data_IF_859002279269
#
_entry.id   IF_859002279269
#
_cell.length_a   1.000
_cell.length_b   1.000
_cell.length_c   1.000
_cell.angle_alpha   90.00
_cell.angle_beta   90.00
_cell.angle_gamma   90.00
#
_symmetry.space_group_name_H-M   'P 1'
#
loop_
_entity.id
_entity.type
_entity.pdbx_description
1 polymer ?
#
# COMPACT_ATOMS: atom_id res chain seq x y z
N UNK A 1 -7.05 24.08 -16.64
CA UNK A 1 -7.19 24.71 -17.32
C UNK A 1 -6.59 24.65 -19.25
N UNK A 2 -5.14 23.81 -18.96
CA UNK A 2 -4.84 23.90 -20.28
C UNK A 2 -5.40 22.13 -20.50
N UNK A 3 -5.45 21.70 -19.70
CA UNK A 3 -6.23 20.11 -19.95
C UNK A 3 -7.07 19.63 -19.24
N UNK A 4 -8.68 20.59 -19.87
CA UNK A 4 -9.85 20.07 -18.92
C UNK A 4 -10.32 18.83 -18.90
N UNK A 5 -9.96 17.54 -19.97
CA UNK A 5 -10.44 16.41 -20.22
C UNK A 5 -10.38 15.41 -19.31
N UNK A 6 -8.88 15.53 -18.35
CA UNK A 6 -8.88 15.22 -17.30
C UNK A 6 -9.77 14.40 -16.94
N UNK A 7 -10.22 13.36 -16.18
CA UNK A 7 -10.85 12.31 -15.32
C UNK A 7 -10.82 12.67 -14.07
N UNK A 8 -11.82 13.26 -12.98
CA UNK A 8 -11.51 12.87 -11.87
C UNK A 8 -12.57 12.49 -10.86
N UNK A 9 -12.47 12.43 -9.49
CA UNK A 9 -14.00 11.27 -9.01
C UNK A 9 -13.91 11.93 -7.54
N UNK A 10 -14.95 12.76 -6.88
CA UNK A 10 -16.25 12.48 -7.52
C UNK A 10 -16.37 13.52 -8.74
N UNK A 11 -17.00 13.41 -10.24
CA UNK A 11 -16.98 14.89 -10.66
C UNK A 11 -17.81 15.60 -10.45
N UNK A 12 -18.40 16.22 -9.42
CA UNK A 12 -19.03 17.54 -9.20
C UNK A 12 -17.95 18.03 -7.88
N UNK A 13 -17.29 17.45 -7.46
CA UNK A 13 -15.86 18.13 -6.25
C UNK A 13 -14.75 17.37 -6.49
N UNK A 14 -14.12 17.16 -7.39
CA UNK A 14 -12.83 16.20 -7.85
C UNK A 14 -11.76 16.14 -6.68
N UNK A 15 -11.70 15.17 -5.68
CA UNK A 15 -10.95 14.66 -4.97
C UNK A 15 -9.34 14.18 -5.18
N UNK A 16 -9.55 13.12 -6.44
CA UNK A 16 -8.54 12.18 -6.40
C UNK A 16 -8.77 12.02 -8.49
N UNK A 17 -7.58 12.79 -8.97
CA UNK A 17 -7.37 12.76 -10.23
C UNK A 17 -6.96 11.22 -10.78
N UNK A 18 -7.44 11.07 -12.00
CA UNK A 18 -6.46 10.75 -12.95
C UNK A 18 -5.69 10.84 -13.43
N UNK A 19 -4.81 11.20 -13.27
CA UNK A 19 -3.33 11.64 -13.33
C UNK A 19 -1.96 10.92 -13.21
N UNK A 20 -1.64 10.42 -13.87
CA UNK A 20 -0.16 9.99 -13.33
C UNK A 20 1.27 10.29 -14.05
N UNK A 21 1.64 11.20 -14.97
CA UNK A 21 2.76 11.59 -15.91
C UNK A 21 2.68 13.24 -15.51
N UNK A 22 1.99 13.66 -14.83
CA UNK A 22 2.09 15.20 -14.78
C UNK A 22 3.66 15.71 -13.78
N UNK A 23 4.06 16.86 -14.66
CA UNK A 23 5.56 16.83 -14.73
C UNK A 23 5.84 16.99 -13.09
N UNK A 24 5.09 17.62 -12.36
CA UNK A 24 5.04 17.37 -10.34
C UNK A 24 5.38 15.98 -10.14
N UNK A 25 4.31 14.98 -10.74
CA UNK A 25 4.82 13.69 -10.51
C UNK A 25 6.02 12.77 -11.14
N UNK A 26 6.20 13.22 -12.07
CA UNK A 26 7.45 12.67 -13.13
C UNK A 26 8.80 12.85 -11.96
N UNK A 27 8.82 14.13 -11.89
CA UNK A 27 10.23 15.19 -11.06
C UNK A 27 10.17 14.42 -9.75
N UNK A 28 9.11 14.21 -8.62
CA UNK A 28 9.01 13.40 -7.84
C UNK A 28 9.53 12.08 -7.89
N UNK A 29 8.63 11.21 -8.64
CA UNK A 29 9.51 10.09 -8.49
C UNK A 29 10.59 9.97 -9.38
N UNK A 30 11.12 10.93 -10.13
CA UNK A 30 12.81 11.03 -10.26
C UNK A 30 13.54 11.07 -9.26
N UNK A 31 13.21 12.05 -8.32
CA UNK A 31 13.69 12.71 -7.47
C UNK A 31 14.89 11.99 -6.82
N UNK A 32 16.45 12.34 -6.72
CA UNK A 32 17.81 11.69 -5.88
C UNK A 32 16.54 11.28 -4.91
N UNK A 33 16.50 12.31 -3.78
CA UNK A 33 15.98 11.87 -2.55
C UNK A 33 15.09 11.34 -2.28
N UNK A 34 14.05 10.91 -2.83
CA UNK A 34 12.95 10.08 -2.99
C UNK A 34 13.71 8.63 -3.35
N UNK A 35 14.12 8.65 -3.71
CA UNK A 35 15.40 7.29 -4.63
C UNK A 35 16.04 6.67 -3.33
N UNK A 36 16.28 7.64 -2.48
CA UNK A 36 17.48 7.16 -1.85
C UNK A 36 16.60 7.20 -0.24
N UNK A 37 15.27 7.81 0.01
CA UNK A 37 14.45 7.12 0.98
C UNK A 37 14.09 5.92 1.16
N UNK A 38 12.96 5.74 -0.78
CA UNK A 38 12.72 4.26 -0.88
C UNK A 38 13.75 3.50 -0.42
N UNK A 39 15.27 3.06 -1.11
CA UNK A 39 16.34 2.69 -0.61
C UNK A 39 16.34 2.21 0.66
N UNK A 40 16.24 3.06 1.61
CA UNK A 40 16.38 3.05 2.90
C UNK A 40 15.06 2.48 3.67
N UNK A 41 13.75 2.87 3.37
CA UNK A 41 12.64 2.28 3.44
C UNK A 41 13.18 0.12 3.05
N UNK A 42 13.91 0.15 2.01
CA UNK A 42 13.33 -1.03 1.46
C UNK A 42 14.92 -1.61 2.07
N UNK A 43 15.70 -1.32 2.69
CA UNK A 43 16.69 -1.44 3.62
C UNK A 43 16.33 -2.34 4.81
N UNK A 44 14.99 -2.09 5.08
CA UNK A 44 14.61 -3.12 6.05
C UNK A 44 14.01 -4.15 6.15
N UNK A 45 13.77 -4.48 4.75
CA UNK A 45 13.22 -5.77 4.06
C UNK A 45 14.44 -6.95 4.25
N UNK A 46 14.41 -8.11 4.79
CA UNK A 46 15.28 -9.48 4.30
C UNK A 46 15.00 -10.94 3.66
N UNK A 47 16.00 -11.40 2.93
CA UNK A 47 15.29 -12.15 2.45
C UNK A 47 16.08 -14.00 3.27
N UNK A 48 15.43 -14.98 3.93
CA UNK A 48 15.85 -15.97 4.48
C UNK A 48 16.72 -17.06 3.13
N UNK A 49 16.35 -16.65 1.68
CA UNK A 49 16.99 -17.22 0.83
C UNK A 49 17.52 -16.48 0.12
N UNK A 50 19.19 -16.70 -0.22
CA UNK A 50 20.40 -15.88 -0.35
C UNK A 50 20.22 -15.60 -2.01
N UNK A 51 19.40 -16.61 -2.55
CA UNK A 51 19.31 -16.68 -3.96
C UNK A 51 18.26 -16.01 -4.43
N UNK A 52 17.11 -15.47 -3.70
CA UNK A 52 16.04 -14.69 -3.76
C UNK A 52 16.27 -13.73 -4.78
N UNK A 53 15.44 -14.11 -6.08
CA UNK A 53 15.41 -12.94 -7.54
C UNK A 53 14.61 -12.04 -6.95
N UNK A 54 15.10 -10.83 -5.65
CA UNK A 54 14.47 -9.50 -5.52
C UNK A 54 16.08 -8.96 -5.34
N UNK A 55 16.21 -7.06 -5.20
CA UNK A 55 17.09 -6.36 -5.04
C UNK A 55 16.20 -5.30 -4.47
N UNK A 56 16.70 -5.49 -3.24
CA UNK A 56 16.22 -4.01 -2.23
C UNK A 56 16.94 -2.61 -2.51
N UNK A 57 18.11 -2.91 -3.26
CA UNK A 57 19.08 -1.85 -3.60
C UNK A 57 18.58 -0.84 -4.43
N UNK A 58 17.55 -1.63 -5.48
CA UNK A 58 17.58 -0.82 -6.88
C UNK A 58 15.86 -0.43 -6.86
N UNK A 59 15.23 0.41 -6.10
CA UNK A 59 13.82 0.56 -6.24
C UNK A 59 13.23 1.00 -7.69
N UNK A 60 12.40 0.80 -7.70
CA UNK A 60 11.70 1.10 -9.41
C UNK A 60 10.19 1.36 -8.98
N UNK A 61 9.82 2.36 -9.80
CA UNK A 61 8.64 3.67 -10.21
C UNK A 61 7.76 2.40 -10.23
N UNK A 62 6.46 2.79 -9.41
CA UNK A 62 4.98 2.54 -9.59
C UNK A 62 4.24 3.83 -10.15
N UNK A 63 3.60 4.00 -10.44
CA UNK A 63 2.66 4.98 -10.86
C UNK A 63 1.37 5.02 -10.54
N UNK A 64 1.13 6.05 -9.07
CA UNK A 64 0.01 6.06 -9.16
C UNK A 64 -1.07 7.43 -9.14
N UNK A 65 -1.69 7.49 -8.52
CA UNK A 65 -3.15 9.03 -8.49
C UNK A 65 -2.10 9.86 -7.83
N UNK A 66 -2.87 10.99 -7.38
CA UNK A 66 -3.02 12.58 -6.60
C UNK A 66 -4.67 12.24 -6.05
N UNK A 67 -3.96 12.82 -4.57
CA UNK A 67 -4.91 13.21 -4.29
C UNK A 67 -5.04 14.72 -3.70
N UNK A 68 -6.03 15.71 -3.89
CA UNK A 68 -6.33 16.90 -2.96
C UNK A 68 -7.42 17.21 -2.96
N UNK A 69 -7.58 16.84 -1.21
CA UNK A 69 -8.99 16.84 -0.25
C UNK A 69 -8.85 18.18 0.28
N UNK A 70 -10.60 18.53 -0.11
CA UNK A 70 -10.80 20.25 0.06
C UNK A 70 -11.28 19.93 1.67
N UNK A 71 -11.10 21.15 2.50
CA UNK A 71 -11.87 21.41 3.88
C UNK A 71 -13.24 21.02 3.66
N UNK A 72 -13.58 20.14 4.80
CA UNK A 72 -14.98 19.68 5.05
C UNK A 72 -15.52 18.63 3.93
N UNK A 73 -14.19 18.13 3.42
CA UNK A 73 -14.96 16.76 2.89
C UNK A 73 -15.17 15.61 3.80
N UNK A 74 -16.41 14.84 3.37
CA UNK A 74 -16.68 13.77 4.02
C UNK A 74 -16.41 12.71 3.32
N UNK A 75 -16.60 12.49 1.86
CA UNK A 75 -16.78 11.41 1.09
C UNK A 75 -16.09 10.48 0.32
N UNK A 76 -14.49 10.86 0.98
CA UNK A 76 -13.30 10.50 0.95
C UNK A 76 -12.62 10.21 2.58
N UNK A 77 -13.78 9.16 2.95
CA UNK A 77 -13.77 8.53 4.03
C UNK A 77 -13.08 6.97 3.83
N UNK A 78 -11.78 6.62 3.91
CA UNK A 78 -11.80 5.36 3.95
C UNK A 78 -11.09 4.55 5.49
N UNK A 79 -12.17 3.74 6.23
CA UNK A 79 -12.64 2.60 7.00
C UNK A 79 -10.81 2.18 7.31
N UNK A 80 -10.89 1.82 8.43
CA UNK A 80 -9.27 0.70 8.61
C UNK A 80 -9.05 0.19 7.63
N UNK A 81 -8.73 -0.31 7.19
CA UNK A 81 -7.66 -1.43 5.59
C UNK A 81 -6.58 -2.20 5.76
N UNK A 82 -6.06 -2.92 5.30
CA UNK A 82 -5.11 -3.14 4.60
C UNK A 82 -5.05 -4.02 2.79
N UNK A 83 -4.64 -3.25 2.24
CA UNK A 83 -4.17 -3.50 0.57
C UNK A 83 -3.48 -4.49 0.30
N UNK A 84 -3.24 -4.75 -1.12
CA UNK A 84 -2.82 -5.95 -1.74
C UNK A 84 -3.38 -7.81 -1.30
N UNK A 85 -4.29 -7.58 -1.36
CA UNK A 85 -5.29 -8.62 -1.20
C UNK A 85 -6.03 -8.63 -0.13
N UNK A 86 -7.28 -9.43 -0.20
CA UNK A 86 -8.14 -9.90 1.36
C UNK A 86 -7.91 -11.36 1.34
N UNK A 87 -8.97 -11.99 0.60
CA UNK A 87 -8.92 -13.79 0.52
C UNK A 87 -7.72 -14.18 0.31
N UNK A 88 -7.23 -13.66 -0.63
CA UNK A 88 -5.50 -14.04 -1.29
C UNK A 88 -4.86 -14.96 0.16
N UNK A 89 -5.36 -13.91 1.70
CA UNK A 89 -3.93 -14.01 2.29
C UNK A 89 -4.15 -15.31 3.27
N UNK A 90 -5.65 -16.23 3.05
CA UNK A 90 -5.60 -17.51 4.07
C UNK A 90 -5.64 -18.57 2.40
N UNK A 91 -5.66 -18.14 1.27
CA UNK A 91 -5.76 -19.19 0.03
C UNK A 91 -4.35 -19.59 -0.18
N UNK A 92 -4.50 -20.73 -0.29
CA UNK A 92 -2.90 -21.49 -0.97
C UNK A 92 -2.69 -21.18 -2.34
N UNK A 93 -3.82 -20.51 -3.26
CA UNK A 93 -3.03 -20.20 -4.56
C UNK A 93 -2.57 -18.43 -4.32
N UNK A 94 -2.87 -17.56 -3.45
CA UNK A 94 -2.40 -16.44 -3.18
C UNK A 94 -1.25 -16.74 -1.69
N UNK A 95 -1.41 -16.24 -0.57
CA UNK A 95 -0.03 -15.58 0.08
C UNK A 95 0.09 -17.22 0.66
N UNK A 96 -0.74 -18.28 0.37
CA UNK A 96 -0.02 -19.73 0.86
C UNK A 96 0.99 -19.98 -0.35
N UNK A 97 1.29 -19.60 -1.32
CA UNK A 97 2.03 -20.21 -2.52
C UNK A 97 3.76 -19.59 -1.62
N UNK A 98 3.89 -18.68 -1.14
CA UNK A 98 4.70 -18.43 -0.37
C UNK A 98 4.59 -18.48 1.09
N UNK A 99 3.83 -19.57 1.43
CA UNK A 99 3.98 -19.96 3.12
C UNK A 99 4.19 -18.10 3.75
N UNK A 100 3.43 -17.41 3.44
CA UNK A 100 3.72 -16.15 4.06
C UNK A 100 3.51 -15.66 5.80
N UNK A 101 2.62 -16.47 5.98
CA UNK A 101 1.76 -16.46 7.09
C UNK A 101 1.76 -18.04 7.83
N UNK A 102 2.65 -18.70 7.44
CA UNK A 102 2.02 -20.07 7.82
C UNK A 102 2.86 -19.70 9.05
N UNK A 103 3.59 -19.35 9.64
CA UNK A 103 4.32 -19.24 11.12
C UNK A 103 2.75 -19.01 12.14
N UNK A 104 2.10 -17.97 11.79
CA UNK A 104 0.82 -17.43 12.65
C UNK A 104 -0.08 -18.63 12.29
N UNK A 105 -0.02 -19.28 11.19
CA UNK A 105 -1.27 -20.75 11.25
C UNK A 105 -1.28 -22.02 11.63
N UNK A 106 0.17 -22.27 12.14
CA UNK A 106 1.06 -22.98 12.51
C UNK A 106 0.33 -23.08 14.59
N UNK A 107 0.22 -21.89 14.99
CA UNK A 107 0.13 -21.12 16.05
C UNK A 107 1.21 -20.62 16.91
N UNK A 108 2.40 -20.69 15.92
CA UNK A 108 3.69 -19.82 16.50
C UNK A 108 3.76 -18.13 15.79
N UNK A 109 3.12 -17.67 15.96
CA UNK A 109 2.79 -16.39 15.62
C UNK A 109 3.73 -15.37 16.13
N UNK A 110 4.30 -15.31 17.17
CA UNK A 110 5.80 -14.77 17.51
C UNK A 110 6.94 -14.89 16.77
N UNK A 111 7.15 -16.07 16.16
CA UNK A 111 7.91 -16.19 14.94
C UNK A 111 7.86 -15.56 13.89
N UNK A 112 6.46 -15.20 13.35
CA UNK A 112 6.38 -14.73 12.20
C UNK A 112 6.89 -13.02 12.04
N UNK A 113 7.38 -13.21 10.80
CA UNK A 113 8.66 -12.23 10.24
C UNK A 113 7.38 -11.28 9.56
N UNK A 114 7.24 -9.96 9.79
CA UNK A 114 6.85 -9.25 8.76
C UNK A 114 7.45 -8.59 7.64
N UNK A 115 8.87 -8.70 7.73
CA UNK A 115 9.90 -8.23 6.81
C UNK A 115 11.05 -9.16 6.41
N UNK A 116 10.01 -10.49 6.54
CA UNK A 116 10.73 -11.29 5.62
C UNK A 116 9.96 -11.38 4.05
N UNK A 117 11.06 -10.54 2.93
CA UNK A 117 10.66 -10.94 1.41
C UNK A 117 10.92 -12.09 0.68
N UNK A 118 11.26 -13.04 0.94
CA UNK A 118 11.33 -14.19 0.16
C UNK A 118 10.48 -15.24 0.01
N UNK A 119 9.38 -14.71 0.97
CA UNK A 119 8.56 -15.67 0.93
C UNK A 119 7.24 -14.40 0.47
N UNK A 120 7.04 -13.28 -0.43
CA UNK A 120 6.36 -12.53 -1.00
C UNK A 120 6.83 -12.75 -2.40
N UNK A 121 7.72 -13.02 -2.69
CA UNK A 121 7.92 -13.34 -4.47
C UNK A 121 7.04 -14.39 -5.46
N UNK A 122 6.20 -15.67 -4.80
CA UNK A 122 5.36 -16.01 -5.69
C UNK A 122 3.88 -15.96 -5.34
N UNK A 123 3.72 -14.51 -4.17
CA UNK A 123 2.60 -14.36 -3.79
C UNK A 123 1.26 -14.39 -5.21
N UNK A 124 0.05 -14.40 -4.91
CA UNK A 124 -0.70 -13.54 -5.99
C UNK A 124 -1.63 -13.09 -5.22
N UNK A 125 -1.46 -11.83 -5.35
CA UNK A 125 -2.39 -10.99 -4.38
C UNK A 125 -3.53 -10.47 -4.75
N UNK A 126 -3.96 -10.90 -6.20
CA UNK A 126 -5.53 -10.30 -6.82
C UNK A 126 -5.73 -11.87 -7.77
N UNK A 127 -6.35 -12.49 -6.82
CA UNK A 127 -6.82 -14.05 -7.29
C UNK A 127 -8.01 -13.85 -8.51
N UNK A 128 -8.72 -12.52 -7.62
CA UNK A 128 -10.54 -12.26 -8.58
C UNK A 128 -10.27 -11.07 -9.29
N UNK A 129 -9.09 -10.30 -9.56
CA UNK A 129 -9.10 -9.39 -10.74
C UNK A 129 -10.13 -8.17 -10.02
N UNK A 130 -9.70 -7.78 -8.93
CA UNK A 130 -10.11 -7.15 -8.19
C UNK A 130 -9.93 -5.57 -9.09
N UNK A 131 -11.08 -4.20 -8.41
CA UNK A 131 -10.60 -3.04 -8.73
C UNK A 131 -9.94 -2.04 -8.23
N UNK A 132 -8.66 -1.70 -9.06
CA UNK A 132 -7.69 -0.75 -7.99
C UNK A 132 -6.66 -2.21 -7.54
N UNK A 133 -6.86 -3.21 -7.83
CA UNK A 133 -6.29 -4.53 -7.00
C UNK A 133 -4.56 -3.46 -7.74
N UNK A 134 -3.23 -4.22 -7.00
CA UNK A 134 -1.79 -3.89 -7.04
C UNK A 134 -1.32 -4.90 -8.26
N UNK A 135 -0.82 -4.50 -9.34
CA UNK A 135 0.54 -5.44 -9.73
C UNK A 135 1.70 -5.71 -9.33
N UNK A 136 2.52 -4.40 -8.83
CA UNK A 136 3.54 -4.88 -8.01
C UNK A 136 3.84 -5.10 -6.44
N UNK A 137 4.52 -5.96 -6.35
CA UNK A 137 4.99 -6.17 -4.67
C UNK A 137 5.60 -4.89 -4.38
N UNK A 138 4.41 -4.08 -3.48
CA UNK A 138 4.74 -2.72 -2.66
C UNK A 138 5.55 -3.12 -1.50
N UNK A 139 6.27 -3.16 -0.99
CA UNK A 139 7.39 -3.16 0.14
C UNK A 139 6.67 -1.94 1.50
N UNK A 140 6.68 -1.03 1.26
CA UNK A 140 5.85 -0.05 1.97
C UNK A 140 4.74 0.32 0.44
N UNK A 141 3.64 0.95 1.26
CA UNK A 141 2.77 2.31 0.66
C UNK A 141 3.61 3.34 1.27
N UNK A 142 3.10 4.13 0.44
CA UNK A 142 3.87 6.26 0.47
C UNK A 142 2.90 6.93 -0.01
N UNK A 143 3.33 8.21 0.10
CA UNK A 143 3.09 9.51 -0.63
C UNK A 143 4.00 10.49 -0.13
N UNK A 144 3.57 11.23 -1.06
CA UNK A 144 4.65 12.69 -0.89
C UNK A 144 3.96 14.13 -0.69
N UNK A 145 4.10 14.51 0.65
CA UNK A 145 3.02 15.86 1.08
C UNK A 145 2.84 16.82 -0.05
N UNK A 146 2.23 17.50 -0.27
CA UNK A 146 2.04 18.78 -1.45
C UNK A 146 1.50 19.80 -0.54
N UNK A 147 1.07 19.81 0.42
CA UNK A 147 0.64 20.83 1.51
C UNK A 147 0.57 20.46 2.65
N UNK A 148 0.59 21.70 3.78
CA UNK A 148 0.49 21.35 5.15
C UNK A 148 -0.77 20.87 5.38
N UNK A 149 -0.56 19.46 6.29
CA UNK A 149 -1.62 18.66 7.15
C UNK A 149 -1.75 18.65 8.36
N UNK A 150 -2.35 18.40 9.23
CA UNK A 150 -2.11 18.17 10.78
C UNK A 150 -3.22 17.17 10.87
N UNK A 151 -3.12 16.69 12.09
CA UNK A 151 -4.03 15.08 12.86
C UNK A 151 -5.42 15.79 12.66
N UNK A 152 -6.76 15.42 12.06
CA UNK A 152 -7.99 15.44 11.76
C UNK A 152 -7.98 16.51 10.56
N UNK A 153 -7.33 16.48 10.50
CA UNK A 153 -7.23 17.56 8.84
C UNK A 153 -7.25 16.80 7.24
N UNK A 154 -8.26 15.76 7.77
CA UNK A 154 -8.08 14.70 6.02
C UNK A 154 -6.68 13.76 5.94
N UNK A 155 -6.21 13.38 7.53
CA UNK A 155 -4.93 12.63 6.84
C UNK A 155 -5.00 11.25 7.43
N UNK A 156 -3.73 10.93 7.56
CA UNK A 156 -3.39 9.23 7.43
C UNK A 156 -3.49 9.09 8.97
N UNK A 157 -4.15 7.73 9.33
CA UNK A 157 -3.98 7.45 10.48
C UNK A 157 -3.45 5.29 10.03
N UNK A 158 -2.56 4.99 10.80
CA UNK A 158 -1.97 3.96 11.09
C UNK A 158 -2.05 3.15 11.93
N UNK A 159 -2.21 1.79 12.24
CA UNK A 159 -2.25 0.82 13.51
C UNK A 159 -0.41 0.37 13.17
N UNK A 160 0.05 0.77 14.74
CA UNK A 160 1.63 0.73 14.65
C UNK A 160 1.73 -0.88 15.06
N UNK A 161 0.57 -1.37 15.36
CA UNK A 161 1.02 -3.00 16.17
C UNK A 161 1.24 -4.07 14.82
N UNK A 162 1.88 -3.62 14.18
CA UNK A 162 1.95 -4.89 13.14
C UNK A 162 2.14 -6.56 12.61
N UNK A 163 3.04 -6.98 13.90
CA UNK A 163 2.93 -8.11 13.93
C UNK A 163 1.87 -8.68 14.91
N UNK A 164 1.01 -7.98 15.65
CA UNK A 164 0.06 -8.34 16.43
C UNK A 164 -1.21 -7.79 15.72
N UNK A 165 -1.58 -7.16 15.05
CA UNK A 165 -2.18 -6.87 14.34
C UNK A 165 -2.69 -7.70 13.21
N UNK A 166 -1.65 -8.25 12.38
CA UNK A 166 -1.79 -9.37 11.33
C UNK A 166 -1.47 -10.57 11.87
N UNK A 167 -1.27 -11.01 12.85
CA UNK A 167 -1.60 -12.92 13.68
C UNK A 167 -3.12 -12.53 14.33
N UNK A 168 -3.55 -11.47 14.79
CA UNK A 168 -5.18 -11.13 15.38
C UNK A 168 -5.91 -11.27 13.99
N UNK A 169 -5.84 -10.64 12.64
CA UNK A 169 -7.05 -10.57 12.50
C UNK A 169 -7.00 -11.79 11.49
N UNK A 170 -5.99 -12.43 11.05
CA UNK A 170 -5.80 -13.69 10.00
C UNK A 170 -6.19 -15.18 10.93
N UNK A 171 -6.08 -15.13 12.05
CA UNK A 171 -6.49 -16.04 13.51
C UNK A 171 -7.93 -15.73 13.82
N UNK A 172 -8.77 -14.28 13.59
CA UNK A 172 -9.78 -14.23 13.59
C UNK A 172 -10.82 -14.86 13.36
N UNK A 173 -10.98 -15.20 11.66
CA UNK A 173 -11.78 -16.15 11.66
C UNK A 173 -12.12 -17.39 12.25
N UNK A 174 -10.87 -17.90 12.79
CA UNK A 174 -11.18 -19.33 13.24
C UNK A 174 -11.64 -19.13 15.02
N UNK A 175 -12.14 -18.30 15.56
CA UNK A 175 -12.67 -18.29 16.96
C UNK A 175 -14.18 -17.43 16.98
N UNK A 176 -14.89 -18.04 17.89
CA UNK A 176 -16.00 -17.91 18.28
C UNK A 176 -15.87 -17.62 19.67
N UNK A 177 -16.78 -16.86 20.04
CA UNK A 177 -17.35 -15.92 21.41
C UNK A 177 -18.04 -17.36 22.57
N UNK A 178 -17.60 -17.83 23.22
CA UNK A 178 -18.49 -18.69 24.21
C UNK A 178 -19.87 -18.18 24.55
N UNK A 179 -19.45 -16.72 25.05
CA UNK A 179 -20.71 -16.13 25.42
C UNK A 179 -21.45 -15.03 24.86
N UNK A 180 -22.29 -14.27 24.38
CA UNK A 180 -22.77 -13.56 23.52
C UNK A 180 -22.08 -12.18 24.61
N UNK A 181 -22.14 -11.10 23.71
CA UNK A 181 -22.04 -9.68 24.16
C UNK A 181 -23.37 -9.16 25.02
N UNK A 182 -23.05 -8.52 26.03
CA UNK A 182 -24.43 -7.83 26.47
C UNK A 182 -24.85 -6.87 25.56
N UNK A 183 -24.48 -6.06 24.81
CA UNK A 183 -24.71 -5.46 24.03
C UNK A 183 -23.85 -5.52 22.26
N UNK A 184 -25.02 -6.28 21.35
CA UNK A 184 -24.42 -6.59 20.41
C UNK A 184 -24.25 -5.15 19.55
N UNK A 185 -24.86 -3.33 19.35
CA UNK A 185 -24.20 -2.54 19.06
C UNK A 185 -23.17 -2.21 19.85
N UNK A 186 -22.34 -1.78 20.99
CA UNK A 186 -21.71 -1.79 21.73
C UNK A 186 -20.32 -3.05 22.20
N UNK A 187 -20.41 -4.21 21.38
CA UNK A 187 -19.77 -5.12 22.38
C UNK A 187 -17.75 -4.91 22.00
N UNK A 188 -17.47 -4.17 21.09
CA UNK A 188 -16.26 -3.59 21.24
C UNK A 188 -15.26 -2.65 22.60
N UNK A 189 -16.47 -2.48 23.64
CA UNK A 189 -16.24 -1.80 24.99
C UNK A 189 -17.08 -2.64 25.70
N UNK A 190 -17.13 -4.24 25.68
CA UNK A 190 -17.62 -5.10 26.70
C UNK A 190 -16.30 -5.72 27.00
N UNK A 191 -15.94 -5.98 28.39
CA UNK A 191 -14.44 -6.58 28.82
C UNK A 191 -15.14 -8.13 29.42
N UNK A 192 -15.91 -8.54 29.46
CA UNK A 192 -16.55 -10.13 29.23
C UNK A 192 -16.42 -10.47 28.06
N UNK A 193 -16.66 -10.00 27.32
CA UNK A 193 -16.91 -10.00 25.81
C UNK A 193 -15.61 -10.59 25.00
N UNK A 194 -14.88 -9.39 25.81
CA UNK A 194 -13.23 -9.36 24.80
C UNK A 194 -12.31 -10.58 25.65
N UNK A 195 -12.44 -10.95 27.37
CA UNK A 195 -11.70 -11.97 27.81
C UNK A 195 -11.72 -12.93 27.06
N UNK A 196 -10.44 -13.11 27.16
CA UNK A 196 -9.41 -14.34 26.65
C UNK A 196 -10.26 -15.56 26.65
N UNK A 197 -10.40 -16.12 28.13
CA UNK A 197 -11.38 -17.73 28.32
C UNK A 197 -12.88 -17.35 27.71
N UNK A 198 -13.43 -16.42 26.88
CA UNK A 198 -14.53 -16.16 25.91
C UNK A 198 -14.18 -16.66 25.15
N UNK A 199 -13.29 -16.99 24.35
CA UNK A 199 -12.95 -17.44 22.82
C UNK A 199 -12.53 -19.14 22.72
N UNK A 200 -13.33 -19.48 21.66
CA UNK A 200 -12.32 -21.06 21.57
C UNK A 200 -12.85 -20.86 20.50
N UNK A 201 -11.64 -22.34 20.05
CA UNK A 201 -11.35 -22.49 18.20
C UNK A 201 -12.30 -23.02 18.01
N UNK A 202 -13.10 -22.39 16.64
CA UNK A 202 -14.41 -22.93 15.67
C UNK A 202 -14.04 -24.26 15.74
N UNK A 203 -14.31 -25.49 15.93
CA UNK A 203 -14.39 -26.74 15.44
C UNK A 203 -14.59 -26.67 13.74
N UNK A 204 -15.67 -26.37 13.37
CA UNK A 204 -15.73 -26.75 12.22
C UNK A 204 -15.91 -25.21 11.54
N UNK A 205 -14.44 -24.90 11.06
CA UNK A 205 -14.55 -23.12 10.14
C UNK A 205 -16.03 -22.55 9.44
N UNK A 206 -16.35 -21.53 9.76
CA UNK A 206 -17.43 -21.06 8.25
C UNK A 206 -16.44 -20.24 6.79
N UNK A 207 -17.35 -19.93 5.91
CA UNK A 207 -16.62 -19.28 4.72
C UNK A 207 -16.33 -18.08 5.59
N UNK A 208 -16.73 -17.50 6.43
CA UNK A 208 -16.69 -16.09 6.69
C UNK A 208 -15.30 -15.39 7.68
N UNK A 209 -14.46 -14.86 6.65
CA UNK A 209 -13.03 -14.25 6.89
C UNK A 209 -13.33 -12.62 7.30
N UNK A 210 -14.12 -12.61 7.89
CA UNK A 210 -14.81 -11.29 8.86
C UNK A 210 -13.87 -9.90 7.75
N UNK A 211 -14.50 -9.75 6.68
CA UNK A 211 -14.18 -8.55 6.46
C UNK A 211 -12.92 -8.50 5.24
N UNK A 212 -12.81 -10.17 5.00
CA UNK A 212 -12.25 -10.09 3.42
C UNK A 212 -13.09 -10.85 2.54
N UNK A 213 -13.23 -10.12 1.35
CA UNK A 213 -14.07 -10.14 0.23
C UNK A 213 -13.15 -10.46 -0.75
N UNK A 214 -13.71 -11.19 -1.90
CA UNK A 214 -12.78 -11.63 -3.13
C UNK A 214 -13.23 -10.22 -3.97
N UNK A 215 -12.02 -9.77 -4.80
CA UNK A 215 -11.51 -8.84 -5.74
C UNK A 215 -11.77 -7.18 -4.92
N UNK A 216 -11.87 -7.15 -3.56
CA UNK A 216 -11.59 -5.94 -2.54
C UNK A 216 -10.30 -6.20 -1.26
N UNK A 217 -9.62 -4.64 -0.78
CA UNK A 217 -8.82 -5.18 0.30
C UNK A 217 -9.41 -5.51 1.04
N UNK A 218 -8.20 -5.80 2.24
CA UNK A 218 -8.99 -6.59 4.08
C UNK A 218 -9.57 -4.83 4.64
N UNK A 219 -11.29 -5.34 5.08
CA UNK A 219 -12.14 -4.16 5.48
C UNK A 219 -11.55 -4.81 7.13
N UNK A 220 -11.34 -4.12 8.07
CA UNK A 220 -11.34 -4.20 9.34
C UNK A 220 -12.24 -2.71 10.25
N UNK A 221 -12.86 -3.16 10.80
CA UNK A 221 -14.04 -2.72 11.61
C UNK A 221 -14.30 -3.24 13.29
N UNK A 222 -14.40 -1.91 14.26
CA UNK A 222 -14.33 -2.75 15.76
C UNK A 222 -15.57 -3.71 15.82
N UNK A 223 -16.40 -4.17 14.90
CA UNK A 223 -17.61 -4.45 15.39
C UNK A 223 -16.99 -6.24 15.21
N UNK A 224 -15.88 -6.68 13.82
CA UNK A 224 -15.52 -7.52 13.43
C UNK A 224 -13.86 -7.71 14.17
N UNK A 225 -13.22 -6.51 14.16
CA UNK A 225 -12.13 -6.83 14.83
C UNK A 225 -11.85 -5.78 16.36
N UNK A 226 -12.85 -6.04 17.62
CA UNK A 226 -12.91 -5.44 18.49
C UNK A 226 -11.75 -5.15 19.41
N UNK A 227 -10.63 -6.30 19.68
CA UNK A 227 -9.47 -5.96 20.38
C UNK A 227 -8.67 -5.35 19.62
N UNK A 228 -8.66 -5.26 18.68
CA UNK A 228 -8.00 -4.03 17.89
C UNK A 228 -8.29 -2.39 17.98
N UNK A 229 -9.80 -1.98 18.78
CA UNK A 229 -9.90 -1.01 19.21
C UNK A 229 -9.70 0.06 17.81
N UNK A 230 -10.56 -0.30 16.97
CA UNK A 230 -10.09 0.25 15.32
C UNK A 230 -10.99 1.63 15.24
N UNK A 231 -11.09 2.50 16.27
CA UNK A 231 -12.29 3.11 16.49
C UNK A 231 -11.38 4.93 15.89
N UNK A 232 -11.50 5.27 15.06
CA UNK A 232 -11.00 6.11 14.22
C UNK A 232 -11.51 7.86 15.54
N UNK A 233 -10.25 8.03 15.56
CA UNK A 233 -10.44 9.91 16.78
C UNK A 233 -11.47 10.74 15.85
N UNK A 234 -12.27 11.39 16.71
CA UNK A 234 -12.90 12.45 16.19
C UNK A 234 -12.56 13.71 16.41
N UNK A 235 -12.17 14.89 15.99
CA UNK A 235 -11.93 16.47 16.65
C UNK A 235 -13.75 16.78 17.28
N UNK A 236 -14.89 16.01 17.21
CA UNK A 236 -16.24 16.73 17.71
C UNK A 236 -16.44 15.99 18.24
N UNK A 237 -15.57 14.92 18.69
CA UNK A 237 -16.01 13.83 20.27
C UNK A 237 -15.20 13.63 21.54
N UNK A 238 -14.27 14.65 21.71
CA UNK A 238 -13.39 14.91 22.87
C UNK A 238 -13.56 14.17 24.07
N UNK A 239 -14.77 13.93 24.61
CA UNK A 239 -15.22 13.40 25.54
C UNK A 239 -15.47 12.33 26.08
N UNK A 240 -15.65 11.53 25.34
CA UNK A 240 -14.99 10.03 25.62
C UNK A 240 -14.58 9.45 25.63
N UNK A 241 -13.09 9.58 25.94
CA UNK A 241 -11.80 8.87 25.46
C UNK A 241 -12.01 7.21 25.17
N UNK A 242 -12.18 6.59 24.34
CA UNK A 242 -12.52 5.44 24.08
C UNK A 242 -11.18 5.17 23.52
N UNK A 243 -10.70 4.03 24.10
CA UNK A 243 -9.62 3.50 23.84
C UNK A 243 -9.21 2.88 21.99
N UNK A 244 -8.11 3.46 21.45
CA UNK A 244 -8.10 3.26 20.21
C UNK A 244 -6.30 2.70 19.54
N UNK A 245 -5.93 1.53 18.97
CA UNK A 245 -5.02 1.89 18.51
C UNK A 245 -4.46 2.40 16.88
N UNK A 246 -5.44 3.39 16.45
CA UNK A 246 -5.60 4.57 15.35
C UNK A 246 -4.55 5.75 15.79
N UNK A 247 -3.62 5.60 15.49
CA UNK A 247 -2.57 6.61 15.14
C UNK A 247 -2.14 7.33 14.59
N UNK A 248 -2.72 8.91 14.43
CA UNK A 248 -2.78 9.88 13.33
C UNK A 248 -1.01 9.78 13.05
N UNK A 249 -0.33 10.42 11.32
CA UNK A 249 0.48 10.46 11.54
C UNK A 249 0.59 11.91 12.32
N UNK A 250 1.87 12.32 12.15
CA UNK A 250 2.73 13.91 12.68
C UNK A 250 2.25 14.89 11.50
N UNK A 251 2.08 16.00 11.77
CA UNK A 251 2.20 17.01 10.85
C UNK A 251 3.34 16.98 9.58
N UNK A 252 2.57 17.07 9.12
CA UNK A 252 3.41 17.01 7.51
C UNK A 252 3.22 18.27 6.62
N UNK A 253 4.30 18.70 6.23
CA UNK A 253 4.73 20.38 5.18
C UNK A 253 4.74 19.37 4.29
N UNK A 254 4.65 20.42 2.81
CA UNK A 254 5.43 20.22 1.42
C UNK A 254 6.94 19.67 1.03
N UNK A 255 7.22 17.94 0.78
CA UNK A 255 8.02 17.65 0.43
C UNK A 255 8.43 16.73 1.58
N UNK A 256 7.96 16.44 2.92
CA UNK A 256 7.20 14.90 3.76
C UNK A 256 7.21 14.07 3.08
N UNK A 257 7.25 12.95 3.34
CA UNK A 257 7.36 11.31 2.66
C UNK A 257 6.45 10.51 3.83
N UNK A 258 5.90 9.80 3.37
CA UNK A 258 5.01 9.67 4.63
C UNK A 258 5.07 8.11 4.12
N UNK A 259 5.55 6.93 5.09
CA UNK A 259 5.52 5.38 4.55
C UNK A 259 5.04 4.51 5.37
N UNK A 260 4.01 3.40 5.36
CA UNK A 260 4.23 2.22 5.54
C UNK A 260 4.44 0.91 5.54
N UNK A 261 4.26 0.10 6.22
CA UNK A 261 4.47 -1.37 5.73
C UNK A 261 2.91 -1.84 5.33
N UNK A 262 3.29 -2.91 3.87
CA UNK A 262 2.40 -2.76 2.99
C UNK A 262 1.06 -3.84 3.76
N UNK A 263 1.56 -4.76 4.71
CA UNK A 263 0.55 -5.81 5.72
C UNK A 263 -0.28 -4.61 7.28
N UNK A 264 0.24 -3.01 7.29
CA UNK A 264 0.02 -2.33 7.97
C UNK A 264 -1.70 -2.04 7.86
N UNK A 265 -2.36 -1.71 9.05
CA UNK A 265 -3.81 -1.09 9.07
C UNK A 265 -3.91 0.30 8.80
N UNK A 266 -4.32 1.10 8.02
CA UNK A 266 -4.28 2.24 7.68
C UNK A 266 -5.68 2.60 6.95
N UNK A 267 -6.08 3.86 7.77
CA UNK A 267 -7.51 4.74 7.30
C UNK A 267 -6.87 5.99 7.40
N UNK A 268 -7.96 6.73 6.71
CA UNK A 268 -8.16 8.30 6.17
C UNK A 268 -9.23 8.81 7.55
N UNK A 269 -8.78 9.80 7.95
CA UNK A 269 -9.96 10.87 8.65
C UNK A 269 -11.24 10.91 7.72
N UNK A 270 -12.14 10.62 8.31
CA UNK A 270 -13.36 10.56 7.99
C UNK A 270 -13.94 12.01 7.38
N UNK A 271 -13.49 13.00 8.39
CA UNK A 271 -13.55 14.00 7.56
C UNK A 271 -12.73 15.14 7.80
N UNK A 272 -12.46 15.98 6.88
CA UNK A 272 -11.19 17.21 6.98
C UNK A 272 -11.92 18.33 7.79
N UNK A 273 -11.15 18.57 8.72
CA UNK A 273 -11.45 19.65 9.50
C UNK A 273 -10.67 20.80 9.71
N UNK A 274 -9.70 20.93 8.33
CA UNK A 274 -9.08 22.20 8.65
C UNK A 274 -9.45 23.02 7.51
N UNK A 275 -8.52 24.16 7.22
CA UNK A 275 -8.88 25.26 6.55
C UNK A 275 -8.37 25.31 5.23
N UNK A 276 -7.39 24.32 5.04
CA UNK A 276 -6.72 24.36 3.40
C UNK A 276 -6.37 22.99 3.22
N UNK A 277 -6.72 22.56 1.63
CA UNK A 277 -6.38 21.68 0.98
C UNK A 277 -5.21 20.53 1.67
N UNK A 278 -5.51 19.27 1.84
CA UNK A 278 -4.82 18.22 2.27
C UNK A 278 -4.76 17.36 0.79
N UNK A 279 -3.44 18.09 0.00
CA UNK A 279 -2.57 16.89 -1.17
C UNK A 279 -1.30 16.47 -0.87
N UNK A 280 -1.47 15.05 -1.74
CA UNK A 280 -0.90 14.16 -1.57
C UNK A 280 -0.56 13.69 -2.95
N UNK A 281 0.57 13.17 -3.46
CA UNK A 281 1.26 12.59 -4.17
C UNK A 281 1.54 11.07 -3.88
N UNK A 282 0.81 9.58 -4.02
CA UNK A 282 0.80 8.72 -3.80
C UNK A 282 2.36 7.97 -4.79
N UNK A 283 3.00 7.84 -3.65
CA UNK A 283 4.65 7.18 -4.52
C UNK A 283 5.04 6.07 -3.36
N UNK A 284 4.57 4.42 -3.70
CA UNK A 284 5.09 3.53 -2.67
C UNK A 284 6.52 3.06 -3.01
N UNK A 285 6.80 2.51 -2.33
CA UNK A 285 8.34 1.94 -2.02
C UNK A 285 8.15 0.40 -2.85
N UNK A 286 8.73 0.32 -4.00
CA UNK A 286 8.80 -0.99 -5.14
C UNK A 286 9.98 -1.52 -4.98
N UNK A 287 10.68 -2.63 -4.51
CA UNK A 287 11.83 -3.48 -4.93
C UNK A 287 12.08 -3.70 -5.99
N UNK A 288 13.27 -4.35 -6.84
CA UNK A 288 13.16 -4.62 -8.57
C UNK A 288 13.11 -6.13 -7.89
N UNK A 289 12.02 -6.50 -8.82
CA UNK A 289 11.43 -8.35 -8.71
C UNK A 289 11.36 -8.47 -9.69
N UNK A 290 11.22 -9.72 -10.38
CA UNK A 290 10.54 -10.36 -12.02
C UNK A 290 9.49 -9.48 -12.19
N UNK A 291 8.63 -10.13 -11.60
CA UNK A 291 7.18 -9.68 -11.62
C UNK A 291 7.13 -8.13 -11.17
N UNK A 292 7.99 -7.00 -10.86
CA UNK A 292 7.50 -5.69 -10.87
C UNK A 292 8.24 -5.30 -12.06
N UNK A 293 9.47 -5.96 -12.84
CA UNK A 293 10.30 -5.75 -13.82
C UNK A 293 8.93 -6.04 -14.82
N UNK A 294 8.21 -6.80 -15.08
CA UNK A 294 7.16 -7.41 -16.21
C UNK A 294 6.04 -5.98 -15.89
N UNK A 295 5.78 -5.19 -14.58
CA UNK A 295 4.65 -4.56 -14.93
C UNK A 295 6.01 -3.11 -15.06
N UNK A 296 6.84 -2.98 -15.09
CA UNK A 296 7.32 -1.77 -15.27
C UNK A 296 7.65 -1.74 -16.84
N UNK A 297 7.55 -2.83 -17.42
CA UNK A 297 7.93 -2.67 -18.44
C UNK A 297 6.64 -2.08 -19.45
N UNK A 298 5.80 -2.42 -19.29
CA UNK A 298 4.02 -1.98 -19.56
C UNK A 298 3.73 -1.11 -19.17
N UNK A 299 4.61 -0.42 -17.97
CA UNK A 299 3.76 0.95 -17.33
C UNK A 299 4.83 1.87 -18.27
N UNK A 300 6.00 1.57 -18.38
CA UNK A 300 7.08 2.20 -19.04
C UNK A 300 6.36 2.41 -20.93
N UNK A 301 5.87 1.87 -21.28
CA UNK A 301 5.31 1.84 -22.48
C UNK A 301 4.05 3.12 -22.17
N UNK A 302 2.97 2.54 -21.21
CA UNK A 302 1.86 3.83 -20.57
C UNK A 302 2.55 5.10 -20.40
N UNK A 303 3.81 5.21 -19.99
CA UNK A 303 4.19 6.41 -19.67
C UNK A 303 4.63 6.60 -20.87
N UNK A 304 5.36 6.44 -21.74
CA UNK A 304 5.87 7.12 -23.57
C UNK A 304 4.94 7.55 -24.00
N UNK A 305 3.38 6.56 -23.97
CA UNK A 305 2.14 6.73 -25.02
C UNK A 305 1.31 7.49 -24.23
N UNK A 306 1.70 7.84 -22.90
CA UNK A 306 0.82 9.15 -22.16
C UNK A 306 -0.63 8.45 -21.89
N UNK A 307 -0.74 6.98 -21.87
CA UNK A 307 -2.06 6.28 -21.41
C UNK A 307 -1.99 6.28 -20.18
N UNK A 308 -3.48 6.02 -19.37
CA UNK A 308 -3.12 5.48 -17.48
C UNK A 308 -1.91 4.48 -17.75
N UNK A 309 -1.58 4.16 -16.50
CA UNK A 309 -1.22 2.95 -15.53
C UNK A 309 -1.73 1.97 -15.88
N UNK A 310 -1.02 1.12 -15.70
CA UNK A 310 -2.03 -0.48 -16.31
C UNK A 310 -3.36 -0.68 -15.18
N UNK A 311 -2.95 -0.27 -14.19
CA UNK A 311 -3.69 -1.34 -12.87
C UNK A 311 -4.56 -0.12 -12.72
N UNK A 312 -4.99 0.88 -13.21
CA UNK A 312 -5.69 1.98 -13.03
C UNK A 312 -6.72 2.21 -14.56
N UNK A 313 -7.08 1.18 -15.01
CA UNK A 313 -7.58 0.85 -16.43
C UNK A 313 -6.84 1.42 -17.44
N UNK A 314 -7.82 1.41 -18.65
CA UNK A 314 -7.54 1.93 -19.70
C UNK A 314 -8.25 3.49 -20.39
N UNK A 315 -7.83 3.86 -21.83
CA UNK A 315 -8.33 5.08 -22.38
C UNK A 315 -6.89 5.94 -22.45
N UNK A 316 -7.59 7.02 -22.97
CA UNK A 316 -6.29 8.16 -23.51
C UNK A 316 -5.66 8.88 -22.35
N UNK A 317 -5.82 9.10 -21.39
CA UNK A 317 -5.32 9.61 -20.26
C UNK A 317 -4.88 10.60 -20.61
N UNK A 318 -3.24 10.77 -20.21
CA UNK A 318 -2.79 12.10 -20.42
C UNK A 318 -1.72 12.00 -22.14
N UNK A 319 -2.54 11.50 -23.10
CA UNK A 319 -1.65 11.24 -24.22
C UNK A 319 -2.05 12.41 -25.18
N UNK A 320 -3.12 13.04 -25.11
CA UNK A 320 -3.61 14.77 -25.13
C UNK A 320 -3.08 15.86 -24.39
N UNK A 321 -2.38 15.76 -23.62
CA UNK A 321 -2.20 16.93 -22.58
C UNK A 321 -0.54 17.23 -23.23
N UNK A 322 -1.27 18.67 -23.37
CA UNK A 322 0.25 19.91 -23.39
C UNK A 322 1.31 19.73 -22.11
N UNK A 323 2.23 19.72 -22.37
CA UNK A 323 3.31 19.51 -22.02
C UNK A 323 3.60 18.28 -20.91
N UNK A 324 3.07 17.06 -21.13
CA UNK A 324 3.28 16.14 -20.88
C UNK A 324 4.87 15.67 -20.69
N UNK A 325 5.62 15.39 -19.57
CA UNK A 325 6.98 15.20 -19.85
C UNK A 325 7.62 13.58 -20.73
N UNK A 326 8.48 13.78 -20.74
CA UNK A 326 9.25 12.93 -21.75
C UNK A 326 10.65 11.86 -21.04
N UNK A 327 10.94 11.50 -21.46
CA UNK A 327 12.24 10.57 -20.90
C UNK A 327 13.62 11.59 -20.59
N UNK A 328 13.70 12.56 -21.19
CA UNK A 328 13.91 13.94 -20.67
C UNK A 328 14.26 14.75 -19.79
N UNK A 329 12.81 14.61 -19.08
CA UNK A 329 12.62 14.82 -17.53
C UNK A 329 13.23 14.57 -16.45
N UNK A 330 12.70 12.68 -17.25
CA UNK A 330 13.47 11.82 -15.94
C UNK A 330 14.95 12.07 -16.02
N UNK A 331 15.64 11.85 -17.20
CA UNK A 331 17.09 11.86 -17.44
C UNK A 331 17.58 13.25 -16.44
N UNK A 332 16.66 14.37 -16.32
CA UNK A 332 17.33 15.92 -16.29
C UNK A 332 16.99 16.13 -14.32
N UNK A 333 15.99 15.06 -14.12
CA UNK A 333 16.03 15.35 -12.67
C UNK A 333 16.38 13.99 -11.86
N UNK A 334 17.11 12.84 -12.21
CA UNK A 334 17.83 12.03 -11.46
C UNK A 334 18.70 11.10 -12.25
N UNK A 335 18.91 11.45 -13.48
CA UNK A 335 20.53 10.75 -14.28
C UNK A 335 19.42 9.17 -14.58
N UNK A 336 21.16 8.70 -14.59
CA UNK A 336 21.38 7.41 -14.47
C UNK A 336 20.01 6.44 -13.59
N UNK A 337 20.24 6.64 -12.05
CA UNK A 337 19.09 6.26 -11.18
C UNK A 337 17.60 6.12 -11.30
N UNK A 338 17.26 7.64 -11.90
CA UNK A 338 15.69 7.77 -12.49
C UNK A 338 15.75 6.83 -13.55
N UNK A 339 16.63 7.03 -14.55
CA UNK A 339 16.03 5.91 -16.17
C UNK A 339 15.70 4.53 -15.12
N UNK A 340 17.13 3.98 -14.19
CA UNK A 340 16.64 2.98 -14.37
C UNK A 340 15.24 2.37 -13.50
N UNK A 341 14.91 3.11 -12.09
CA UNK A 341 13.72 3.18 -11.84
C UNK A 341 12.89 3.16 -12.77
N UNK A 342 12.68 3.71 -13.94
CA UNK A 342 11.43 3.84 -14.66
C UNK A 342 11.59 3.04 -16.16
N UNK A 343 12.79 2.07 -15.92
CA UNK A 343 12.99 0.94 -16.88
C UNK A 343 13.34 1.25 -18.31
N UNK A 344 13.59 2.79 -18.39
CA UNK A 344 14.70 3.24 -19.47
C UNK A 344 16.13 2.95 -19.61
N UNK A 345 16.44 2.67 -18.47
CA UNK A 345 17.91 1.98 -18.81
C UNK A 345 18.21 0.57 -17.94
N UNK A 346 18.82 -0.25 -18.73
CA UNK A 346 19.21 -1.26 -17.98
C UNK A 346 20.23 -1.24 -16.57
N UNK A 347 20.53 -2.05 -16.11
CA UNK A 347 21.15 -1.88 -15.02
C UNK A 347 22.42 -2.87 -15.16
N UNK A 348 23.33 -2.71 -14.37
CA UNK A 348 24.51 -3.34 -14.43
C UNK A 348 25.01 -5.25 -13.52
N UNK A 349 24.28 -5.55 -13.93
CA UNK A 349 24.69 -6.76 -13.49
C UNK A 349 25.89 -7.56 -12.74
N UNK A 350 27.02 -6.80 -13.17
CA UNK A 350 28.42 -6.83 -12.60
C UNK A 350 29.04 -5.84 -11.47
N UNK A 351 28.17 -5.11 -10.99
CA UNK A 351 28.01 -4.06 -9.75
C UNK A 351 28.53 -4.95 -8.80
N UNK A 352 29.57 -4.46 -7.96
CA UNK A 352 30.42 -4.65 -6.86
C UNK A 352 29.53 -5.15 -5.69
N UNK A 353 29.48 -6.22 -4.91
CA UNK A 353 29.03 -6.15 -3.71
C UNK A 353 27.43 -6.21 -3.79
N UNK A 354 26.87 -7.19 -5.31
CA UNK A 354 25.85 -7.54 -5.81
C UNK A 354 25.79 -8.98 -4.98
N UNK A 355 24.78 -9.69 -4.07
CA UNK A 355 24.35 -11.08 -4.29
C UNK A 355 24.22 -11.89 -5.59
N UNK A 356 23.96 -13.26 -5.17
CA UNK A 356 23.51 -14.08 -6.35
C UNK A 356 22.50 -13.87 -6.55
N UNK A 357 21.03 -13.99 -5.66
CA UNK A 357 19.61 -13.46 -5.95
C UNK A 357 19.54 -12.08 -6.82
N UNK A 358 20.70 -11.21 -6.36
CA UNK A 358 20.61 -9.25 -7.03
C UNK A 358 20.61 -9.57 -8.79
N UNK A 359 21.87 -10.54 -8.66
CA UNK A 359 22.37 -10.81 -10.02
C UNK A 359 21.80 -10.83 -10.47
N UNK A 360 21.16 -11.91 -10.32
CA UNK A 360 20.06 -12.50 -11.62
C UNK A 360 18.99 -11.79 -11.89
N UNK A 361 18.38 -10.90 -10.51
CA UNK A 361 17.18 -10.46 -10.86
C UNK A 361 17.34 -8.91 -11.66
N UNK A 362 18.22 -8.06 -11.57
CA UNK A 362 18.99 -7.58 -12.48
C UNK A 362 18.79 -8.05 -13.87
N UNK A 363 19.84 -9.20 -14.54
CA UNK A 363 19.95 -10.00 -15.62
C UNK A 363 18.01 -10.42 -16.41
N UNK A 364 17.21 -10.71 -15.31
CA UNK A 364 16.17 -10.91 -15.83
C UNK A 364 15.52 -10.04 -15.84
N UNK A 365 15.51 -8.99 -15.11
CA UNK A 365 15.32 -7.45 -15.29
C UNK A 365 14.99 -6.91 -16.68
N UNK A 366 16.82 -7.34 -17.05
CA UNK A 366 17.48 -5.73 -18.41
C UNK A 366 16.60 -6.84 -19.71
N UNK A 367 16.74 -8.64 -19.38
CA UNK A 367 15.80 -9.39 -20.31
C UNK A 367 14.13 -8.99 -20.69
N UNK A 368 13.99 -8.91 -19.83
CA UNK A 368 12.15 -8.36 -19.81
C UNK A 368 11.98 -7.14 -19.95
N UNK A 369 13.06 -5.98 -19.99
CA UNK A 369 12.65 -4.89 -20.46
C UNK A 369 13.48 -4.47 -21.74
N UNK A 370 13.85 -5.95 -22.37
CA UNK A 370 14.64 -5.35 -23.63
C UNK A 370 16.07 -4.97 -24.01
N UNK A 371 17.24 -4.86 -22.66
CA UNK A 371 18.31 -4.25 -22.46
C UNK A 371 18.69 -5.30 -22.66
N UNK A 372 18.84 -6.47 -23.02
CA UNK A 372 20.17 -7.69 -22.65
C UNK A 372 19.84 -8.27 -24.63
#
# INVERSE_FOLDING_TARGET
ARNPHTRAFPPENPQVYELYWSPAQVRARSHPNLLAAQRFLLSFWHSRDPDARLSTRHPVVYADRLRMRAPGDQRFALGCHVDGGSCERWEEAGYGKGRVYEAIFRGDWESYDPWESSCRLPVTSDLYHGIGACSMFRMAQGWLAMSETHPFEGTLLVNPLLRHATAYFLLRPFFTPKKPPQNPDNHADDPDFLHPDNWSLEPTPTSWLQGATPGRGQELHPTLHPHLHLHLPSAQHHTARRPTSMTHIPPVRPGDYVAWHCDSIHAVDARHAGTTDSSVLYIPSCPLTEANARFLARQREAFLDGTPCPDFGGGEGESRHLGRPGVEMVEAMGGEEALRAWGLRGWDGRAEGLGSGERGVLGAANEILGFA
#
